data_IF_592867312326
#
_entry.id   IF_592867312326
#
_cell.length_a   1.000
_cell.length_b   1.000
_cell.length_c   1.000
_cell.angle_alpha   90.00
_cell.angle_beta   90.00
_cell.angle_gamma   90.00
#
_symmetry.space_group_name_H-M   'P 1'
#
loop_
_entity.id
_entity.type
_entity.pdbx_description
1 polymer ?
#
# COMPACT_ATOMS: atom_id res chain seq x y z
N UNK A 1 26.87 3.27 25.17
CA UNK A 1 25.83 3.44 24.47
C UNK A 1 25.06 2.32 24.42
N UNK A 2 23.62 2.55 25.11
CA UNK A 2 23.14 1.47 25.04
C UNK A 2 21.92 0.86 23.73
N UNK A 3 22.81 0.47 22.78
CA UNK A 3 22.01 0.05 21.68
C UNK A 3 21.22 -1.21 21.74
N UNK A 4 20.04 -0.86 22.46
CA UNK A 4 19.10 -1.79 22.35
C UNK A 4 17.79 -0.83 21.61
N UNK A 5 18.18 -0.32 20.74
CA UNK A 5 17.10 0.16 19.65
C UNK A 5 16.79 -0.50 18.64
N UNK A 6 15.60 -1.44 18.58
CA UNK A 6 14.58 -2.40 17.32
C UNK A 6 15.28 -1.13 16.61
N UNK A 7 14.79 -1.34 14.96
CA UNK A 7 15.13 -1.24 13.77
C UNK A 7 13.43 -0.63 13.28
N UNK A 8 13.19 -0.14 13.26
CA UNK A 8 11.74 0.33 12.50
C UNK A 8 12.14 -0.10 11.13
N UNK A 9 11.34 -0.90 10.25
CA UNK A 9 11.31 -1.32 9.17
C UNK A 9 10.39 -0.66 8.19
N UNK A 10 10.96 -0.36 7.00
CA UNK A 10 10.16 0.30 5.62
C UNK A 10 9.26 -1.08 5.36
N UNK A 11 8.23 -0.36 4.56
CA UNK A 11 7.11 -1.22 3.74
C UNK A 11 6.00 -0.24 3.72
N UNK A 12 4.92 -0.51 2.75
CA UNK A 12 4.37 0.26 2.19
C UNK A 12 3.00 1.00 3.28
N UNK A 13 2.71 0.38 4.40
CA UNK A 13 2.03 0.66 5.61
C UNK A 13 3.04 2.10 6.28
N UNK A 14 3.84 1.17 6.38
CA UNK A 14 4.55 2.03 7.04
C UNK A 14 5.98 2.33 6.45
N UNK A 15 6.47 3.52 6.57
CA UNK A 15 7.07 3.93 5.26
C UNK A 15 8.40 4.71 6.25
N UNK A 16 9.23 3.64 6.74
CA UNK A 16 9.77 4.61 8.16
C UNK A 16 11.35 4.64 7.55
N UNK A 17 11.57 6.04 7.02
CA UNK A 17 12.85 6.48 6.65
C UNK A 17 13.69 6.99 7.66
N UNK A 18 15.28 6.68 7.42
CA UNK A 18 16.29 7.16 8.02
C UNK A 18 17.00 8.14 7.41
N UNK A 19 18.07 8.67 7.84
CA UNK A 19 19.07 9.08 6.92
C UNK A 19 20.53 9.07 7.36
N UNK A 20 21.35 9.09 6.50
CA UNK A 20 22.62 8.42 6.62
C UNK A 20 23.44 9.95 6.13
N UNK A 21 24.33 10.33 7.07
CA UNK A 21 25.33 10.87 6.61
C UNK A 21 26.75 10.37 6.54
N UNK A 22 27.84 10.14 5.57
CA UNK A 22 28.98 10.13 5.79
C UNK A 22 29.76 11.45 5.52
N UNK A 23 30.95 11.97 6.30
CA UNK A 23 31.54 12.63 6.68
C UNK A 23 33.38 11.94 6.05
N UNK A 24 33.80 12.66 5.02
CA UNK A 24 35.27 12.85 4.86
C UNK A 24 36.26 13.34 5.08
N UNK A 25 36.79 13.07 6.35
CA UNK A 25 37.82 13.89 7.26
C UNK A 25 39.04 14.29 6.69
N UNK A 26 39.12 15.34 6.78
CA UNK A 26 41.22 15.48 6.62
C UNK A 26 42.18 15.05 7.36
N UNK A 27 43.18 15.13 7.04
CA UNK A 27 44.51 14.92 8.00
C UNK A 27 44.27 15.64 9.99
N UNK A 28 43.58 16.51 9.70
CA UNK A 28 43.08 17.79 10.90
C UNK A 28 41.82 17.40 11.77
N UNK A 29 41.05 16.36 11.17
CA UNK A 29 39.69 15.84 11.45
C UNK A 29 39.02 16.72 11.52
N UNK A 30 38.93 17.49 10.00
CA UNK A 30 37.74 18.49 10.10
C UNK A 30 37.74 18.14 8.61
N UNK A 31 35.55 17.67 8.50
CA UNK A 31 34.79 17.59 7.26
C UNK A 31 35.81 18.57 6.00
N UNK A 32 36.05 17.57 5.22
CA UNK A 32 36.29 18.20 3.64
C UNK A 32 35.15 18.16 2.77
N UNK A 33 34.29 16.80 3.08
CA UNK A 33 33.44 16.46 2.14
C UNK A 33 32.42 15.58 3.07
N UNK A 34 30.68 16.22 3.45
CA UNK A 34 29.73 15.98 3.70
C UNK A 34 28.79 15.18 2.36
N UNK A 35 28.18 13.83 2.37
CA UNK A 35 27.27 13.23 1.85
C UNK A 35 26.14 12.49 2.40
N UNK A 36 25.03 12.44 2.14
CA UNK A 36 24.23 11.37 2.65
C UNK A 36 22.96 11.52 1.68
N UNK A 37 22.04 10.50 2.20
CA UNK A 37 20.65 10.25 1.57
C UNK A 37 19.51 9.44 2.22
N UNK A 38 18.81 9.18 2.03
CA UNK A 38 17.67 8.68 2.82
C UNK A 38 17.75 6.50 2.70
N UNK A 39 17.63 6.26 3.60
CA UNK A 39 17.69 4.91 3.52
C UNK A 39 15.79 4.45 4.43
N UNK A 40 15.74 3.09 3.64
CA UNK A 40 14.20 2.18 4.41
C UNK A 40 15.03 0.71 4.91
N UNK A 41 15.18 0.30 5.83
CA UNK A 41 15.08 -0.84 6.33
C UNK A 41 14.04 -1.88 6.29
N UNK A 42 14.73 -2.94 4.87
CA UNK A 42 13.17 -3.84 4.56
C UNK A 42 14.22 -4.96 3.98
N UNK A 43 13.41 -6.22 4.30
CA UNK A 43 14.17 -8.02 3.78
C UNK A 43 13.27 -7.52 2.64
N UNK A 44 13.74 -8.59 1.42
CA UNK A 44 12.76 -8.61 0.49
C UNK A 44 13.23 -10.27 -0.17
N UNK A 45 12.27 -10.60 -0.28
CA UNK A 45 12.19 -12.63 -1.10
C UNK A 45 11.05 -12.83 -1.76
N UNK A 46 11.58 -13.89 -2.70
CA UNK A 46 10.48 -14.30 -3.36
C UNK A 46 10.86 -16.09 -3.28
N UNK A 47 9.72 -16.55 -2.84
CA UNK A 47 9.59 -18.18 -2.19
C UNK A 47 8.24 -18.48 -3.36
N UNK A 48 9.11 -19.48 -4.51
CA UNK A 48 7.87 -19.52 -5.57
C UNK A 48 7.32 -18.57 -6.28
N UNK A 49 6.52 -18.60 -6.48
CA UNK A 49 5.90 -17.19 -6.91
C UNK A 49 5.23 -15.78 -5.64
N UNK A 50 5.45 -16.08 -4.77
CA UNK A 50 4.88 -15.02 -3.61
C UNK A 50 6.11 -14.65 -3.31
N UNK A 51 6.06 -12.79 -3.00
CA UNK A 51 6.60 -11.75 -2.59
C UNK A 51 6.96 -11.75 -1.22
N UNK A 52 7.46 -11.70 -0.38
CA UNK A 52 7.29 -10.83 0.69
C UNK A 52 8.62 -9.83 1.52
N UNK A 53 7.86 -9.39 1.78
CA UNK A 53 8.53 -8.00 2.38
C UNK A 53 8.51 -7.87 4.03
N UNK A 54 9.60 -8.03 4.50
CA UNK A 54 9.94 -8.35 5.93
C UNK A 54 9.14 -9.80 6.67
N UNK A 55 9.42 -10.65 6.03
CA UNK A 55 8.74 -11.99 5.91
C UNK A 55 7.13 -11.99 5.93
N UNK A 56 6.87 -10.54 5.48
CA UNK A 56 5.42 -10.72 5.40
C UNK A 56 4.56 -10.73 4.04
N UNK A 57 4.02 -11.79 3.64
CA UNK A 57 3.61 -12.00 2.07
C UNK A 57 3.10 -10.92 1.69
N UNK A 58 3.32 -10.33 0.52
CA UNK A 58 2.79 -9.07 -0.05
C UNK A 58 1.41 -9.03 -0.76
N UNK A 59 0.69 -8.80 -0.73
CA UNK A 59 -0.70 -8.73 -1.89
C UNK A 59 -0.53 -7.71 -2.93
N UNK A 60 0.44 -8.00 -3.95
CA UNK A 60 0.57 -7.27 -5.33
C UNK A 60 -0.49 -6.43 -5.46
N UNK A 61 -0.99 -4.96 -5.55
CA UNK A 61 -2.58 -4.23 -5.92
C UNK A 61 -1.31 -2.92 -6.31
N UNK A 62 -1.17 -3.26 -8.07
CA UNK A 62 -0.43 -2.36 -8.49
C UNK A 62 -1.13 -1.73 -9.50
N UNK A 63 -0.51 -0.34 -9.58
CA UNK A 63 -1.15 0.80 -10.86
C UNK A 63 -0.33 0.66 -11.41
N UNK A 64 -0.06 0.22 -12.60
CA UNK A 64 0.62 0.60 -14.36
C UNK A 64 0.40 1.87 -14.16
N UNK A 65 1.60 2.91 -14.49
CA UNK A 65 1.17 4.44 -14.71
C UNK A 65 2.48 4.54 -15.80
N UNK A 66 2.31 5.86 -16.69
CA UNK A 66 2.85 6.15 -18.02
C UNK A 66 2.95 7.44 -17.58
N UNK A 67 4.36 7.85 -18.34
CA UNK A 67 5.51 9.00 -17.85
C UNK A 67 4.26 9.79 -19.06
N UNK A 68 4.58 9.60 -19.95
CA UNK A 68 4.21 10.99 -20.66
C UNK A 68 2.33 11.56 -20.53
N UNK A 69 2.17 10.90 -19.35
CA UNK A 69 0.42 11.63 -18.74
C UNK A 69 0.65 11.99 -18.01
N UNK A 70 1.55 12.28 -16.81
CA UNK A 70 1.86 12.58 -15.47
C UNK A 70 3.23 13.79 -15.80
N UNK A 71 2.34 15.18 -15.33
CA UNK A 71 3.87 16.15 -14.71
C UNK A 71 4.15 15.99 -13.93
N UNK A 72 5.55 16.59 -13.61
CA UNK A 72 6.29 16.43 -12.43
C UNK A 72 5.88 17.69 -11.56
N UNK A 73 4.69 18.38 -11.69
CA UNK A 73 3.99 19.15 -10.34
C UNK A 73 3.01 18.63 -9.84
N UNK A 74 2.31 17.53 -10.77
CA UNK A 74 1.13 16.45 -10.50
C UNK A 74 1.30 15.28 -9.87
N UNK A 75 2.74 14.73 -10.36
CA UNK A 75 3.64 13.46 -9.95
C UNK A 75 3.01 13.06 -8.23
N UNK A 76 2.89 13.94 -7.27
CA UNK A 76 2.66 13.98 -5.75
C UNK A 76 1.21 13.40 -5.77
N UNK A 77 0.56 14.43 -6.63
CA UNK A 77 -0.89 13.80 -6.02
C UNK A 77 -1.22 12.85 -6.86
N UNK A 78 -0.74 12.40 -8.02
CA UNK A 78 -1.15 10.83 -8.64
C UNK A 78 -0.90 9.96 -7.84
N UNK A 79 0.30 10.27 -7.41
CA UNK A 79 0.85 8.72 -6.29
C UNK A 79 -0.12 8.75 -5.16
N UNK A 80 -0.29 9.86 -4.93
CA UNK A 80 -0.92 10.18 -3.28
C UNK A 80 -2.59 9.16 -3.75
N UNK A 81 -2.87 10.16 -4.83
CA UNK A 81 -4.43 9.50 -5.38
C UNK A 81 -4.46 7.79 -5.55
N UNK A 82 -3.51 7.23 -5.78
CA UNK A 82 -3.64 5.87 -6.36
C UNK A 82 -3.28 5.10 -4.76
N UNK A 83 -2.37 5.84 -3.66
CA UNK A 83 -2.57 4.97 -2.75
C UNK A 83 -3.74 5.56 -1.61
N UNK A 84 -4.21 6.24 -1.98
CA UNK A 84 -5.60 6.87 -1.32
C UNK A 84 -6.74 5.54 -1.38
N UNK A 85 -6.48 4.75 -2.83
CA UNK A 85 -7.16 4.24 -3.72
C UNK A 85 -6.93 2.57 -3.36
N UNK A 86 -6.26 2.34 -2.07
CA UNK A 86 -5.89 1.15 -1.44
C UNK A 86 -4.41 0.60 -2.68
N UNK A 87 -4.39 0.63 -3.58
CA UNK A 87 -2.89 0.25 -3.81
C UNK A 87 -1.65 0.39 -3.39
N UNK A 88 -0.58 -0.61 -3.30
CA UNK A 88 0.25 -0.80 -2.16
C UNK A 88 1.10 -0.33 -3.62
N UNK A 89 1.18 -0.58 -5.04
CA UNK A 89 2.46 -0.73 -5.82
C UNK A 89 2.44 0.06 -7.18
N UNK A 90 3.03 0.16 -7.45
CA UNK A 90 2.99 0.60 -8.75
C UNK A 90 3.98 -0.05 -9.66
N UNK A 91 3.65 0.02 -10.98
CA UNK A 91 4.64 -0.31 -12.26
C UNK A 91 5.02 0.20 -13.18
N UNK A 92 6.24 0.96 -13.34
CA UNK A 92 6.80 1.43 -14.25
C UNK A 92 7.06 0.95 -15.71
N UNK A 93 7.11 1.57 -16.65
CA UNK A 93 7.39 1.01 -18.01
C UNK A 93 8.69 1.67 -18.80
N UNK A 94 9.14 3.05 -17.85
CA UNK A 94 9.96 4.18 -18.71
C UNK A 94 11.04 4.52 -17.80
N UNK A 95 12.05 4.98 -17.82
CA UNK A 95 12.93 5.83 -16.43
C UNK A 95 12.18 7.06 -15.73
N UNK A 96 12.08 7.05 -14.97
CA UNK A 96 11.74 7.90 -14.00
C UNK A 96 12.78 8.85 -13.44
N UNK A 97 13.01 10.02 -13.10
CA UNK A 97 14.11 10.55 -12.13
C UNK A 97 13.79 10.11 -11.01
N UNK A 98 14.44 10.36 -9.91
CA UNK A 98 14.91 10.31 -8.25
C UNK A 98 13.45 10.76 -7.85
N UNK A 99 12.63 11.62 -7.86
CA UNK A 99 11.69 12.59 -7.62
C UNK A 99 10.77 11.53 -7.07
N UNK A 100 9.95 10.69 -8.37
CA UNK A 100 9.17 9.55 -7.89
C UNK A 100 9.26 8.73 -6.55
N UNK A 101 11.06 8.06 -6.70
CA UNK A 101 11.23 7.56 -6.01
C UNK A 101 11.28 7.80 -4.64
N UNK A 102 11.54 9.50 -4.38
CA UNK A 102 11.09 9.64 -3.25
C UNK A 102 9.90 10.12 -2.54
N UNK A 103 8.74 10.25 -3.42
CA UNK A 103 7.79 10.27 -3.27
C UNK A 103 7.09 9.02 -2.68
N UNK A 104 7.43 7.97 -3.30
CA UNK A 104 7.15 6.55 -3.35
C UNK A 104 7.64 6.04 -1.73
N UNK A 105 9.00 6.16 -1.66
CA UNK A 105 9.97 6.22 -0.25
C UNK A 105 9.10 6.77 1.02
N UNK A 106 8.29 7.68 0.56
CA UNK A 106 7.91 8.91 1.55
C UNK A 106 6.35 8.51 1.74
N UNK A 107 5.73 7.95 1.02
CA UNK A 107 4.13 7.06 1.51
C UNK A 107 3.54 5.58 1.60
N UNK A 108 4.51 5.25 0.83
CA UNK A 108 4.94 3.74 1.29
C UNK A 108 3.90 2.91 -0.53
N UNK A 109 5.25 3.32 -0.85
CA UNK A 109 4.12 2.51 -2.52
C UNK A 109 5.60 1.74 -3.11
N UNK A 110 5.68 0.37 -3.34
CA UNK A 110 5.99 -0.55 -3.56
C UNK A 110 6.51 0.22 -5.34
N UNK A 111 7.43 -0.31 -5.61
CA UNK A 111 8.13 0.69 -7.16
C UNK A 111 8.06 -1.13 -7.81
N UNK A 112 7.84 -1.40 -8.91
CA UNK A 112 8.15 -2.40 -10.02
C UNK A 112 8.54 -2.11 -11.37
N UNK A 113 9.55 -2.15 -11.80
CA UNK A 113 10.51 -1.48 -12.89
C UNK A 113 10.32 -2.47 -14.16
N UNK A 114 9.44 -2.02 -15.22
CA UNK A 114 9.82 -2.77 -16.29
C UNK A 114 10.74 -2.63 -17.08
N UNK A 115 11.27 -3.82 -17.70
CA UNK A 115 12.60 -4.34 -18.39
C UNK A 115 12.19 -4.43 -19.61
N UNK A 116 12.54 -3.50 -20.96
CA UNK A 116 12.47 -3.86 -22.16
C UNK A 116 13.91 -3.62 -22.38
N UNK A 117 13.44 -3.66 -23.97
CA UNK A 117 14.36 -2.99 -25.54
C UNK A 117 13.96 -1.43 -25.33
N UNK A 118 12.74 -0.73 -25.40
CA UNK A 118 12.40 0.51 -25.25
C UNK A 118 12.46 1.63 -24.05
N UNK A 119 13.19 0.62 -22.68
CA UNK A 119 13.28 0.84 -21.92
C UNK A 119 14.86 1.09 -21.68
N UNK A 120 15.56 0.49 -21.99
CA UNK A 120 17.06 0.22 -21.74
C UNK A 120 17.79 -0.06 -22.89
N UNK A 121 18.32 1.20 -23.41
CA UNK A 121 19.08 0.92 -24.85
C UNK A 121 20.51 0.09 -24.87
N UNK A 122 20.98 0.03 -23.75
CA UNK A 122 22.30 -0.47 -23.52
C UNK A 122 22.66 -1.07 -22.05
N UNK A 123 23.49 -1.58 -21.73
CA UNK A 123 24.02 -2.69 -20.28
C UNK A 123 24.09 -1.06 -19.62
N UNK A 124 25.09 -0.28 -19.90
CA UNK A 124 26.00 1.07 -19.54
C UNK A 124 24.22 2.07 -19.21
N UNK A 125 23.14 1.83 -20.24
CA UNK A 125 21.99 2.62 -19.91
C UNK A 125 21.01 2.67 -18.73
N UNK A 126 21.07 1.05 -18.30
CA UNK A 126 20.51 0.40 -17.84
C UNK A 126 21.23 0.28 -16.00
N UNK A 127 23.05 0.57 -16.17
CA UNK A 127 23.47 0.66 -15.00
C UNK A 127 23.49 2.26 -14.33
N UNK A 128 23.32 3.29 -15.07
CA UNK A 128 23.89 4.59 -15.10
C UNK A 128 22.09 4.52 -14.29
N UNK A 129 21.22 4.40 -14.51
CA UNK A 129 19.46 4.32 -14.21
C UNK A 129 19.37 3.53 -13.03
N UNK A 130 20.31 2.34 -12.72
CA UNK A 130 20.43 1.75 -11.86
C UNK A 130 21.02 2.42 -10.33
N UNK A 131 22.08 2.83 -10.76
CA UNK A 131 23.12 3.25 -9.70
C UNK A 131 22.44 4.99 -9.29
N UNK A 132 21.29 5.14 -10.33
CA UNK A 132 20.48 7.14 -9.31
C UNK A 132 19.41 6.45 -8.34
N UNK A 133 18.79 5.08 -8.44
CA UNK A 133 17.73 4.69 -7.98
C UNK A 133 18.17 3.61 -6.69
N UNK A 134 19.15 2.76 -6.57
CA UNK A 134 19.40 1.54 -6.23
C UNK A 134 19.69 1.90 -4.83
N UNK A 135 19.09 3.13 -3.91
CA UNK A 135 19.57 3.66 -2.28
C UNK A 135 17.72 3.87 -2.36
N UNK A 136 16.84 3.75 -2.98
CA UNK A 136 15.29 3.38 -2.81
C UNK A 136 14.48 2.76 -2.12
N UNK A 137 14.18 2.68 -0.78
CA UNK A 137 13.45 1.30 -0.40
C UNK A 137 12.31 1.07 -1.19
N UNK A 138 11.81 2.21 -1.90
CA UNK A 138 10.17 1.71 -2.41
C UNK A 138 10.54 0.74 -3.88
N UNK A 139 11.52 0.94 -4.11
CA UNK A 139 12.22 0.28 -5.23
C UNK A 139 12.44 -1.61 -5.18
N UNK A 140 11.75 -2.24 -5.77
CA UNK A 140 11.74 -3.36 -4.74
C UNK A 140 11.99 -4.64 -5.83
N UNK A 141 11.62 -4.58 -7.07
CA UNK A 141 11.69 -5.34 -8.36
C UNK A 141 12.01 -4.86 -9.52
N UNK A 142 13.16 -5.52 -10.69
CA UNK A 142 12.96 -5.66 -11.72
C UNK A 142 11.30 -6.68 -12.21
N UNK A 143 10.71 -6.69 -13.27
CA UNK A 143 9.82 -6.85 -14.09
C UNK A 143 10.78 -7.26 -15.36
N UNK A 144 11.14 -8.74 -15.58
CA UNK A 144 11.51 -9.06 -16.97
C UNK A 144 10.43 -9.73 -17.65
N UNK A 145 9.81 -9.32 -18.70
CA UNK A 145 9.02 -9.38 -19.70
C UNK A 145 9.83 -10.61 -20.53
N UNK A 146 10.77 -10.80 -20.60
CA UNK A 146 11.29 -12.19 -21.10
C UNK A 146 12.02 -11.13 -22.37
N UNK A 147 12.15 -10.15 -22.70
CA UNK A 147 12.73 -9.42 -23.89
C UNK A 147 14.15 -9.33 -24.44
N UNK A 148 15.02 -10.18 -23.32
CA UNK A 148 16.42 -10.25 -23.44
C UNK A 148 16.88 -11.09 -22.46
N UNK A 149 17.62 -12.36 -22.56
CA UNK A 149 17.72 -13.45 -21.65
C UNK A 149 19.24 -12.86 -20.96
N UNK A 150 19.77 -11.81 -20.92
CA UNK A 150 21.02 -11.21 -20.20
C UNK A 150 20.51 -10.39 -19.56
N UNK A 151 19.52 -9.75 -18.90
CA UNK A 151 19.38 -8.89 -17.94
C UNK A 151 19.03 -9.05 -16.72
N UNK A 152 18.32 -10.27 -16.77
CA UNK A 152 18.33 -11.15 -15.78
C UNK A 152 19.68 -11.71 -15.04
N UNK A 153 20.84 -12.04 -15.80
CA UNK A 153 22.00 -13.14 -15.28
C UNK A 153 22.59 -11.47 -14.89
N UNK A 154 22.49 -10.15 -15.66
CA UNK A 154 23.63 -9.11 -14.99
C UNK A 154 22.70 -7.92 -14.07
N UNK A 155 21.87 -8.43 -13.59
CA UNK A 155 20.96 -8.00 -12.70
C UNK A 155 21.10 -8.54 -11.45
N UNK A 156 21.00 -9.82 -11.12
CA UNK A 156 21.43 -10.54 -10.43
C UNK A 156 22.68 -10.82 -9.64
N UNK A 157 23.69 -10.31 -10.44
CA UNK A 157 24.94 -10.36 -10.36
C UNK A 157 25.37 -8.30 -9.67
N UNK A 158 24.82 -7.62 -9.94
CA UNK A 158 24.85 -6.22 -9.98
C UNK A 158 24.14 -6.05 -8.36
N UNK A 159 22.95 -6.49 -7.85
CA UNK A 159 21.82 -6.70 -6.93
C UNK A 159 21.07 -7.23 -6.19
N UNK A 160 21.86 -8.09 -5.15
CA UNK A 160 21.11 -9.14 -4.47
C UNK A 160 19.95 -8.94 -3.51
N UNK A 161 19.70 -7.38 -3.50
CA UNK A 161 18.77 -7.19 -2.36
C UNK A 161 17.59 -6.49 -2.95
N UNK A 162 17.34 -7.02 -4.26
CA UNK A 162 15.79 -6.57 -5.32
C UNK A 162 15.46 -7.60 -6.07
N UNK A 163 14.44 -8.17 -6.37
CA UNK A 163 13.73 -9.25 -6.89
C UNK A 163 13.85 -8.81 -8.36
N UNK A 164 13.98 -10.11 -9.30
CA UNK A 164 13.73 -10.08 -10.79
C UNK A 164 12.47 -10.85 -10.80
N UNK A 165 11.65 -10.68 -11.52
CA UNK A 165 10.55 -11.31 -11.63
C UNK A 165 10.34 -11.66 -13.26
N UNK A 166 9.98 -12.87 -13.50
CA UNK A 166 9.84 -13.47 -14.49
C UNK A 166 8.40 -13.52 -15.51
N UNK A 167 8.07 -13.37 -16.46
CA UNK A 167 6.82 -13.62 -17.06
C UNK A 167 6.07 -14.21 -16.36
N UNK A 168 6.29 -15.25 -16.55
CA UNK A 168 5.36 -16.41 -15.35
C UNK A 168 4.57 -15.65 -14.02
N UNK A 169 5.70 -15.09 -13.66
CA UNK A 169 5.87 -14.66 -11.53
C UNK A 169 4.96 -13.45 -12.27
N UNK A 170 4.68 -12.52 -13.26
CA UNK A 170 4.32 -11.68 -13.36
C UNK A 170 2.78 -11.40 -14.17
N UNK A 171 2.87 -12.51 -15.02
CA UNK A 171 1.09 -12.76 -15.26
C UNK A 171 0.57 -13.48 -14.35
N UNK A 172 0.43 -13.74 -13.32
CA UNK A 172 -0.01 -14.26 -12.25
C UNK A 172 -0.43 -12.93 -11.08
N UNK A 173 0.14 -11.49 -11.03
CA UNK A 173 -0.11 -10.54 -10.30
C UNK A 173 -1.17 -10.03 -11.13
N UNK A 174 -1.84 -8.89 -10.34
CA UNK A 174 -2.98 -7.80 -10.89
C UNK A 174 -2.30 -5.98 -11.08
N UNK A 175 -1.73 -6.24 -12.34
CA UNK A 175 -1.60 -4.63 -12.72
C UNK A 175 -2.35 -4.21 -13.38
N UNK A 176 -2.73 -3.09 -13.08
CA UNK A 176 -3.96 -1.92 -13.42
C UNK A 176 -3.65 -0.72 -14.50
N UNK A 177 -4.37 -0.45 -15.69
CA UNK A 177 -3.49 1.00 -15.70
C UNK A 177 -4.04 2.07 -15.31
N UNK A 178 -3.96 2.63 -14.17
CA UNK A 178 -4.75 3.79 -13.58
C UNK A 178 -5.27 5.14 -14.40
N UNK A 179 -4.60 4.83 -15.90
CA UNK A 179 -5.11 6.08 -16.43
C UNK A 179 -6.33 6.08 -17.19
N UNK A 180 -6.49 4.33 -17.51
CA UNK A 180 -7.97 3.91 -18.34
C UNK A 180 -8.73 3.76 -17.19
N UNK A 181 -8.97 3.58 -15.90
CA UNK A 181 -10.26 3.69 -14.57
C UNK A 181 -10.63 5.14 -14.70
N UNK A 182 -12.14 4.63 -15.11
CA UNK A 182 -12.73 5.58 -14.42
C UNK A 182 -13.03 6.27 -13.07
N UNK A 183 -13.46 7.18 -12.64
CA UNK A 183 -13.61 7.42 -11.05
C UNK A 183 -14.49 6.54 -10.69
N UNK A 184 -15.66 6.13 -10.82
CA UNK A 184 -16.37 4.86 -10.67
C UNK A 184 -15.12 3.62 -10.41
N UNK A 185 -14.86 3.43 -11.32
CA UNK A 185 -13.73 2.33 -11.50
C UNK A 185 -12.66 1.85 -10.05
N UNK A 186 -12.30 3.80 -9.84
CA UNK A 186 -11.30 3.47 -9.07
C UNK A 186 -12.15 3.29 -7.68
N UNK A 187 -13.16 3.78 -7.24
CA UNK A 187 -13.79 3.51 -6.23
C UNK A 187 -13.98 1.81 -5.89
N UNK A 188 -14.66 1.20 -7.11
CA UNK A 188 -14.72 -0.15 -6.93
C UNK A 188 -13.45 -0.75 -6.80
N UNK A 189 -12.44 -0.60 -7.39
CA UNK A 189 -11.05 -0.91 -7.23
C UNK A 189 -10.52 -0.63 -5.61
N UNK A 190 -10.61 0.45 -4.85
CA UNK A 190 -10.55 1.16 -3.83
C UNK A 190 -11.31 0.23 -2.57
N UNK A 191 -12.45 -0.58 -3.08
CA UNK A 191 -13.39 -1.21 -1.95
C UNK A 191 -12.62 -2.83 -1.81
N UNK A 192 -12.68 -3.01 -3.50
CA UNK A 192 -11.69 -4.43 -3.62
C UNK A 192 -10.53 -4.56 -2.90
N UNK A 193 -9.93 -3.46 -3.24
CA UNK A 193 -8.71 -3.22 -2.60
C UNK A 193 -8.05 -3.33 -0.92
N UNK A 194 -9.15 -3.19 -0.21
CA UNK A 194 -9.11 -2.90 1.10
C UNK A 194 -8.37 -3.74 1.58
N UNK A 195 -7.37 -3.63 3.14
CA UNK A 195 -6.51 -4.38 3.74
C UNK A 195 -7.40 -4.70 4.77
N UNK A 196 -8.20 -4.49 5.14
CA UNK A 196 -9.19 -4.82 6.41
C UNK A 196 -10.91 -5.24 5.71
N UNK A 197 -11.22 -6.52 6.35
CA UNK A 197 -12.19 -7.12 5.91
C UNK A 197 -13.26 -7.00 7.45
N UNK A 198 -14.46 -6.08 6.56
CA UNK A 198 -15.35 -6.24 8.10
C UNK A 198 -16.33 -7.14 7.65
N UNK A 199 -16.61 -8.24 8.81
CA UNK A 199 -17.91 -9.15 9.27
C UNK A 199 -19.07 -8.64 10.08
N UNK A 200 -19.84 -8.45 9.94
CA UNK A 200 -20.80 -8.27 11.24
C UNK A 200 -22.17 -9.22 10.98
N UNK A 201 -22.28 -9.51 12.16
CA UNK A 201 -23.09 -10.20 13.03
C UNK A 201 -23.94 -9.86 13.87
N UNK A 202 -25.63 -9.94 13.61
CA UNK A 202 -26.80 -9.06 13.75
C UNK A 202 -27.12 -9.75 15.03
N UNK A 203 -26.90 -11.01 14.88
CA UNK A 203 -27.99 -12.06 15.76
C UNK A 203 -26.96 -11.36 17.12
N UNK A 204 -25.72 -11.08 16.83
CA UNK A 204 -24.77 -11.09 17.90
C UNK A 204 -24.06 -9.84 18.40
N UNK A 205 -24.81 -8.91 17.27
CA UNK A 205 -24.50 -7.55 17.32
C UNK A 205 -22.77 -7.32 17.05
N UNK A 206 -22.49 -8.12 16.88
CA UNK A 206 -20.46 -8.08 16.36
C UNK A 206 -19.81 -7.88 14.95
N UNK A 207 -19.32 -6.63 15.27
CA UNK A 207 -18.74 -6.82 13.99
C UNK A 207 -17.13 -7.22 14.37
N UNK A 208 -16.65 -8.26 13.25
CA UNK A 208 -15.25 -8.62 13.37
C UNK A 208 -14.94 -7.94 12.44
N UNK A 209 -13.38 -7.52 12.19
CA UNK A 209 -12.54 -6.82 11.97
C UNK A 209 -11.13 -7.80 11.26
N UNK A 210 -11.15 -8.40 10.55
CA UNK A 210 -9.31 -9.10 10.00
C UNK A 210 -8.46 -8.10 9.00
N UNK A 211 -7.18 -8.27 9.57
CA UNK A 211 -6.47 -8.14 9.12
C UNK A 211 -5.51 -8.93 8.07
N UNK A 212 -5.15 -8.38 6.52
CA UNK A 212 -4.87 -9.80 5.48
C UNK A 212 -3.60 -9.48 5.80
N UNK A 213 -2.50 -8.47 5.94
CA UNK A 213 -0.94 -7.85 5.99
C UNK A 213 -0.68 -7.56 7.13
N UNK A 214 0.16 -7.89 8.31
CA UNK A 214 0.33 -8.04 9.58
C UNK A 214 1.23 -6.69 9.64
N UNK A 215 0.36 -5.58 9.84
CA UNK A 215 1.15 -4.12 10.21
C UNK A 215 0.95 -3.34 11.74
N UNK A 216 1.93 -2.90 12.07
CA UNK A 216 1.67 -2.64 13.60
C UNK A 216 1.28 -1.26 14.28
N UNK A 217 0.74 -0.09 13.36
CA UNK A 217 0.33 0.97 13.05
C UNK A 217 -1.18 1.16 13.50
N UNK A 218 -1.84 -0.28 14.16
CA UNK A 218 -3.25 0.00 13.78
C UNK A 218 -3.36 1.09 14.86
N UNK A 219 -2.62 2.00 15.88
CA UNK A 219 -2.97 2.71 16.97
C UNK A 219 -3.59 4.24 15.85
N UNK A 220 -3.80 4.03 14.91
CA UNK A 220 -4.22 5.55 14.01
C UNK A 220 -5.29 5.33 13.82
N UNK A 221 -6.06 3.86 14.12
CA UNK A 221 -7.35 3.64 13.76
C UNK A 221 -8.19 3.83 14.22
N UNK A 222 -9.43 4.39 13.69
CA UNK A 222 -10.74 4.17 14.22
C UNK A 222 -12.03 3.52 13.52
N UNK A 223 -12.89 3.39 14.05
CA UNK A 223 -14.22 2.77 13.39
C UNK A 223 -15.09 3.47 13.84
N UNK A 224 -15.73 4.04 12.45
CA UNK A 224 -16.63 5.03 12.94
C UNK A 224 -18.10 4.28 11.88
N UNK A 225 -19.21 3.91 12.83
CA UNK A 225 -20.13 2.97 12.67
C UNK A 225 -21.49 3.99 12.63
N UNK A 226 -22.59 3.69 11.49
CA UNK A 226 -23.70 4.44 11.24
C UNK A 226 -24.87 3.25 11.20
N UNK A 227 -26.06 3.70 11.82
CA UNK A 227 -26.90 2.70 11.75
C UNK A 227 -27.70 3.48 10.88
N UNK A 228 -28.91 3.16 9.53
CA UNK A 228 -29.68 4.13 8.96
C UNK A 228 -30.74 3.44 8.51
N UNK A 229 -32.45 4.07 8.63
CA UNK A 229 -33.57 3.14 8.33
C UNK A 229 -33.88 4.13 7.04
N UNK A 230 -34.36 4.23 5.72
CA UNK A 230 -34.65 4.75 4.73
C UNK A 230 -33.69 6.55 4.64
N UNK A 231 -32.04 5.89 4.66
CA UNK A 231 -30.81 6.93 4.25
C UNK A 231 -31.19 7.54 5.90
N UNK A 232 -32.10 7.83 6.59
CA UNK A 232 -32.18 8.98 7.81
C UNK A 232 -31.60 7.74 8.82
N UNK A 233 -30.16 8.73 9.55
CA UNK A 233 -29.59 7.91 10.50
C UNK A 233 -30.19 7.93 11.76
N UNK A 234 -30.46 6.61 12.38
CA UNK A 234 -30.49 6.31 13.45
C UNK A 234 -30.28 6.40 14.24
N UNK A 235 -28.73 5.48 14.45
CA UNK A 235 -27.59 5.89 15.46
C UNK A 235 -26.59 5.60 14.69
N UNK A 236 -25.21 6.19 15.53
CA UNK A 236 -24.09 6.06 15.16
C UNK A 236 -23.16 5.93 16.01
N UNK A 237 -21.73 5.73 16.21
CA UNK A 237 -21.19 5.26 17.27
C UNK A 237 -19.51 5.49 16.29
N UNK A 238 -18.27 5.42 17.74
CA UNK A 238 -16.85 5.78 17.56
C UNK A 238 -16.42 4.47 18.33
N UNK A 239 -15.72 3.79 18.09
CA UNK A 239 -14.58 2.83 18.82
C UNK A 239 -13.03 3.11 18.08
N UNK A 240 -11.95 3.62 18.89
CA UNK A 240 -10.66 3.07 18.68
C UNK A 240 -10.37 1.57 18.17
N UNK A 241 -9.76 1.30 17.28
CA UNK A 241 -9.06 -0.41 16.77
C UNK A 241 -7.77 -0.08 17.66
N UNK A 242 -7.89 -0.50 18.35
CA UNK A 242 -6.69 -1.09 19.17
C UNK A 242 -6.32 -2.46 19.23
N UNK A 243 -5.36 -2.95 18.17
CA UNK A 243 -5.01 -4.40 17.56
C UNK A 243 -3.88 -4.32 18.32
N UNK A 244 -4.02 -6.18 18.91
CA UNK A 244 -2.81 -6.80 19.08
C UNK A 244 -2.68 -8.08 18.31
N UNK A 245 -3.29 -8.59 17.33
CA UNK A 245 -3.70 -9.24 16.58
C UNK A 245 -4.09 -9.19 14.97
N UNK A 246 -4.70 -10.16 14.07
CA UNK A 246 -4.99 -10.71 13.22
C UNK A 246 -6.47 -10.09 12.92
N UNK A 247 -7.02 -10.15 14.43
CA UNK A 247 -8.35 -9.98 14.27
C UNK A 247 -8.60 -9.60 15.63
N UNK A 248 -9.91 -8.50 15.32
CA UNK A 248 -10.54 -7.21 16.53
C UNK A 248 -12.21 -7.78 16.18
N UNK A 249 -12.75 -8.01 17.76
CA UNK A 249 -14.21 -8.00 17.45
C UNK A 249 -14.89 -6.59 18.72
N UNK A 250 -15.96 -5.91 17.89
CA UNK A 250 -16.61 -5.05 18.77
C UNK A 250 -18.30 -5.77 18.81
N UNK A 251 -18.65 -5.18 19.92
CA UNK A 251 -19.89 -5.43 20.27
C UNK A 251 -20.51 -3.84 19.62
N UNK A 252 -21.53 -4.22 18.95
CA UNK A 252 -22.00 -2.80 18.38
C UNK A 252 -23.50 -2.86 19.43
N UNK A 253 -23.78 -1.33 19.31
CA UNK A 253 -24.63 -1.36 20.49
C UNK A 253 -25.92 -1.20 19.13
N UNK A 254 -26.55 -2.28 18.82
CA UNK A 254 -26.74 -1.98 17.40
C UNK A 254 -29.06 -1.99 17.60
N UNK A 255 -29.40 -2.62 18.48
CA UNK A 255 -30.62 -2.10 19.24
C UNK A 255 -31.13 -3.70 18.80
N UNK A 256 -32.76 -3.45 18.90
CA UNK A 256 -34.07 -4.44 18.07
C UNK A 256 -34.66 -3.09 17.39
N UNK A 257 -34.22 -3.91 16.11
CA UNK A 257 -35.35 -2.93 15.05
C UNK A 257 -35.61 -4.04 14.25
N UNK A 258 -37.44 -4.27 14.74
CA UNK A 258 -38.20 -5.02 14.26
C UNK A 258 -39.22 -4.35 12.97
N UNK A 259 -38.78 -3.07 12.27
CA UNK A 259 -39.60 -2.52 11.37
C UNK A 259 -39.06 -1.87 10.60
N UNK A 260 -39.38 -1.86 9.22
CA UNK A 260 -38.80 -1.44 7.97
C UNK A 260 -37.49 -1.28 7.68
N UNK A 261 -37.10 -1.80 6.40
CA UNK A 261 -35.32 -2.42 6.57
C UNK A 261 -34.46 -1.12 6.97
N UNK A 262 -33.10 -1.86 7.19
CA UNK A 262 -32.68 -1.11 7.74
C UNK A 262 -30.67 -1.50 7.37
N UNK A 263 -29.80 -0.80 7.25
CA UNK A 263 -28.39 -0.73 7.14
C UNK A 263 -27.32 -0.33 8.16
N UNK A 264 -26.58 -0.96 8.65
CA UNK A 264 -25.50 -0.70 9.15
C UNK A 264 -24.35 -0.56 8.16
N UNK A 265 -23.83 0.41 7.93
CA UNK A 265 -22.45 1.06 7.50
C UNK A 265 -21.37 1.09 8.88
N UNK A 266 -20.20 0.41 7.81
CA UNK A 266 -18.96 0.73 8.50
C UNK A 266 -17.85 1.20 8.69
N UNK A 267 -17.38 2.41 8.55
CA UNK A 267 -16.05 2.71 8.15
C UNK A 267 -14.91 2.93 9.14
N UNK A 268 -14.00 2.09 8.54
CA UNK A 268 -12.68 2.12 9.21
C UNK A 268 -11.88 3.20 8.52
N UNK A 269 -11.49 4.58 9.66
CA UNK A 269 -11.09 6.00 9.59
C UNK A 269 -9.97 5.90 9.90
N UNK A 270 -9.23 7.35 9.30
CA UNK A 270 -7.98 7.56 10.25
C UNK A 270 -7.80 8.68 11.37
N UNK A 271 -7.57 8.17 12.51
CA UNK A 271 -7.51 9.36 13.70
C UNK A 271 -6.87 10.27 13.86
N UNK A 272 -5.52 10.06 13.05
CA UNK A 272 -4.91 11.62 13.27
C UNK A 272 -4.24 11.89 11.65
N UNK A 273 -3.48 13.24 11.33
CA UNK A 273 -2.94 13.12 9.83
C UNK A 273 -1.76 12.57 10.00
N UNK A 274 -1.73 11.75 9.02
CA UNK A 274 -0.68 11.17 8.74
C UNK A 274 -0.08 10.97 7.38
N UNK A 275 0.73 11.49 6.27
CA UNK A 275 1.10 11.09 5.36
C UNK A 275 1.27 10.11 4.61
N UNK A 276 0.58 9.72 3.40
CA UNK A 276 -0.42 10.77 2.84
C UNK A 276 -2.22 10.88 3.30
N UNK A 277 -2.20 10.40 4.42
CA UNK A 277 -3.50 10.06 4.85
C UNK A 277 -3.78 11.18 5.56
N UNK A 278 -4.89 11.88 5.79
CA UNK A 278 -5.46 12.87 6.49
C UNK A 278 -6.74 12.23 7.68
N UNK A 279 -6.77 12.95 8.47
CA UNK A 279 -7.44 12.36 9.82
C UNK A 279 -9.27 12.61 9.19
N UNK A 280 -9.65 11.58 9.02
CA UNK A 280 -10.95 11.21 8.35
C UNK A 280 -10.97 10.51 7.30
N UNK A 281 -9.99 9.82 6.59
CA UNK A 281 -9.98 9.35 5.45
C UNK A 281 -10.09 8.13 5.57
N UNK A 282 -11.39 7.65 4.72
CA UNK A 282 -11.92 6.01 4.80
C UNK A 282 -10.92 4.97 4.29
N UNK A 283 -10.24 4.06 4.77
CA UNK A 283 -8.91 3.34 4.29
C UNK A 283 -10.19 1.94 4.06
N UNK A 284 -11.37 1.53 4.62
CA UNK A 284 -11.71 0.58 4.35
C UNK A 284 -13.60 0.51 5.29
N UNK A 285 -14.60 0.03 4.33
CA UNK A 285 -15.88 0.01 4.46
C UNK A 285 -16.72 -0.52 4.40
N UNK A 286 -17.91 -0.83 4.85
CA UNK A 286 -18.91 -2.14 4.34
C UNK A 286 -19.85 -1.71 4.79
N UNK A 287 -20.89 -1.74 3.74
CA UNK A 287 -22.41 -1.47 4.40
C UNK A 287 -23.20 -3.43 4.32
N UNK A 288 -24.36 -3.09 5.42
CA UNK A 288 -25.18 -4.77 5.20
C UNK A 288 -26.38 -3.81 5.51
N UNK A 289 -27.25 -4.56 4.49
CA UNK A 289 -28.58 -4.43 4.46
C UNK A 289 -29.43 -5.31 4.91
N UNK A 290 -30.45 -4.64 5.63
CA UNK A 290 -31.42 -5.95 6.67
C UNK A 290 -33.18 -5.24 5.46
N UNK A 291 -33.21 -6.13 4.61
CA UNK A 291 -34.70 -5.55 3.95
C UNK A 291 -35.65 -6.73 4.23
N UNK A 292 -36.71 -6.38 4.95
CA UNK A 292 -38.13 -7.34 4.72
C UNK A 292 -38.31 -7.69 3.53
N UNK A 293 -38.51 -8.47 3.14
CA UNK A 293 -39.26 -9.20 2.01
C UNK A 293 -40.24 -10.70 2.16
N UNK A 294 -40.96 -10.03 1.89
CA UNK A 294 -42.73 -11.38 2.37
C UNK A 294 -42.68 -11.41 3.61
N UNK A 295 -42.22 -10.85 4.64
CA UNK A 295 -41.98 -11.27 6.40
C UNK A 295 -40.61 -11.92 6.60
N UNK A 296 -39.51 -11.85 5.46
CA UNK A 296 -38.32 -12.71 6.01
C UNK A 296 -37.26 -11.40 5.94
N UNK A 297 -36.62 -11.22 7.15
CA UNK A 297 -35.05 -10.60 6.80
C UNK A 297 -34.30 -11.52 5.52
N UNK A 298 -34.25 -10.66 4.83
CA UNK A 298 -33.02 -10.77 3.17
C UNK A 298 -31.66 -10.03 4.13
N UNK A 299 -30.26 -10.93 4.41
CA UNK A 299 -29.44 -10.00 4.18
C UNK A 299 -28.58 -9.46 3.08
N UNK A 300 -27.81 -8.47 2.83
CA UNK A 300 -26.76 -7.84 1.61
C UNK A 300 -25.77 -7.61 2.63
N UNK A 301 -24.24 -8.14 1.90
CA UNK A 301 -23.32 -7.10 2.16
C UNK A 301 -22.86 -6.62 0.94
N UNK A 302 -22.52 -5.11 0.97
CA UNK A 302 -22.43 -4.67 -0.48
C UNK A 302 -20.77 -3.90 -0.48
#
# INVERSE_FOLDING_TARGET
MDINTKVELWNHFSPNIYKYEIEVLNEEQRPYEIFGERIGFRDLRINEDEIFVNNVKLSVKAAEIKHNLITEDSLEYYLREIKLHNFNSIVINTKWNKRLFDFCDSIGLNVFQKIDANTFYSISDLLNYFVSIKEHPSFIAWLDEGVNSDWERILSRLDHSRLILTDEQIQSKIFMNWHELSNNDKEVVKKRFQTFNLYFSPGTAMLKIEQYEFFKDSDKLAINWIIQINDSTLRSGNAKYNNSGNEIKFLIDAGEYKSVGYSYQFNLTITKDSYPYRKGDVIASNRFRYTLNDGNLIYTAD
#
